data_IF_322129092967
#
_entry.id   IF_322129092967
#
_cell.length_a   1.000
_cell.length_b   1.000
_cell.length_c   1.000
_cell.angle_alpha   90.00
_cell.angle_beta   90.00
_cell.angle_gamma   90.00
#
_symmetry.space_group_name_H-M   'P 1'
#
loop_
_entity.id
_entity.type
_entity.pdbx_description
1 polymer ?
#
# COMPACT_ATOMS: atom_id res chain seq x y z
N UNK A 1 -29.70 61.72 -0.27
CA UNK A 1 -29.35 62.55 1.31
C UNK A 1 -30.42 61.81 2.21
N UNK A 2 -29.90 61.83 3.42
CA UNK A 2 -30.68 60.89 4.64
C UNK A 2 -31.86 60.71 4.89
N UNK A 3 -31.66 59.36 5.50
CA UNK A 3 -31.91 59.08 6.55
C UNK A 3 -32.72 59.75 7.80
N UNK A 4 -33.19 59.16 8.62
CA UNK A 4 -34.05 58.05 9.36
C UNK A 4 -35.11 58.15 10.31
N UNK A 5 -35.31 57.10 11.11
CA UNK A 5 -35.78 56.67 12.72
C UNK A 5 -37.31 57.64 12.80
N UNK A 6 -38.89 57.02 13.46
CA UNK A 6 -38.48 55.88 14.76
C UNK A 6 -39.49 54.96 14.53
N UNK A 7 -39.19 53.41 14.94
CA UNK A 7 -39.55 52.97 16.32
C UNK A 7 -40.67 52.60 17.01
N UNK A 8 -41.01 51.35 17.12
CA UNK A 8 -41.77 50.64 18.44
C UNK A 8 -42.65 49.87 18.52
N UNK A 9 -41.77 48.87 18.70
CA UNK A 9 -42.75 47.84 19.44
C UNK A 9 -43.84 47.55 20.14
N UNK A 10 -44.09 46.13 20.23
CA UNK A 10 -43.82 44.60 20.84
C UNK A 10 -45.30 44.26 20.96
N UNK A 11 -45.92 42.78 21.02
CA UNK A 11 -46.45 42.11 21.65
C UNK A 11 -46.39 40.60 20.59
N UNK A 12 -45.82 39.55 21.86
CA UNK A 12 -45.62 37.98 21.94
C UNK A 12 -47.20 37.54 21.79
N UNK A 13 -47.27 36.34 21.15
CA UNK A 13 -47.98 35.09 21.31
C UNK A 13 -46.89 33.44 21.01
N UNK A 14 -46.73 33.48 22.15
CA UNK A 14 -46.45 31.63 22.17
C UNK A 14 -47.29 30.69 22.03
N UNK A 15 -47.14 30.00 21.55
CA UNK A 15 -48.11 28.67 21.07
C UNK A 15 -46.46 27.90 20.85
N UNK A 16 -46.69 26.81 21.93
CA UNK A 16 -44.89 25.66 22.20
C UNK A 16 -45.79 24.48 21.50
N UNK A 17 -45.66 23.87 20.35
CA UNK A 17 -45.73 22.49 20.18
C UNK A 17 -44.81 21.62 20.22
N UNK A 18 -44.72 20.90 21.42
CA UNK A 18 -43.06 19.95 22.12
C UNK A 18 -43.61 18.73 20.80
N UNK A 19 -42.58 18.39 19.66
CA UNK A 19 -42.14 17.03 19.52
C UNK A 19 -41.25 16.67 19.71
N UNK A 20 -41.59 15.57 20.87
CA UNK A 20 -40.52 14.73 21.28
C UNK A 20 -40.13 13.33 19.89
N UNK A 21 -39.27 14.43 19.14
CA UNK A 21 -38.15 13.39 18.05
C UNK A 21 -37.34 12.51 19.47
N UNK A 22 -37.09 11.29 19.55
CA UNK A 22 -36.12 10.74 20.29
C UNK A 22 -34.97 10.57 19.33
N UNK A 23 -34.41 11.42 20.33
CA UNK A 23 -32.66 11.32 20.05
C UNK A 23 -32.15 10.05 20.35
N UNK A 24 -31.89 9.30 19.55
CA UNK A 24 -31.26 8.10 19.37
C UNK A 24 -29.85 8.62 19.66
N UNK A 25 -29.19 8.28 20.95
CA UNK A 25 -28.23 8.01 21.56
C UNK A 25 -27.15 7.98 20.61
N UNK A 26 -26.44 8.58 19.82
CA UNK A 26 -25.56 8.36 18.88
C UNK A 26 -24.24 7.97 19.62
N UNK A 27 -24.23 6.35 20.02
CA UNK A 27 -22.54 5.72 20.50
C UNK A 27 -21.44 6.23 19.90
N UNK A 28 -20.90 6.97 20.84
CA UNK A 28 -19.13 7.46 19.76
C UNK A 28 -18.59 6.16 20.16
N UNK A 29 -18.40 4.90 19.18
CA UNK A 29 -17.30 3.86 18.66
C UNK A 29 -17.39 3.71 17.01
N UNK A 30 -17.16 4.40 16.25
CA UNK A 30 -16.98 4.23 15.01
C UNK A 30 -15.68 4.68 15.16
N UNK A 31 -14.78 3.78 15.97
CA UNK A 31 -13.32 3.21 14.88
C UNK A 31 -13.47 2.68 13.84
N UNK A 32 -12.70 3.45 12.51
CA UNK A 32 -13.17 2.86 11.34
C UNK A 32 -12.60 1.41 11.19
N UNK A 33 -13.48 0.60 11.23
CA UNK A 33 -12.88 -0.51 10.77
C UNK A 33 -12.53 -0.97 9.23
N UNK A 34 -10.80 -0.42 9.54
CA UNK A 34 -10.35 -1.28 7.94
C UNK A 34 -10.65 -2.34 8.43
N UNK A 35 -11.75 -2.47 6.60
CA UNK A 35 -11.94 -3.80 6.22
C UNK A 35 -11.34 -4.36 6.15
N UNK A 36 -11.55 -5.59 6.75
CA UNK A 36 -10.46 -6.41 7.30
C UNK A 36 -10.54 -7.85 5.65
N UNK A 37 -9.31 -8.28 5.11
CA UNK A 37 -9.90 -8.73 3.88
C UNK A 37 -10.02 -10.29 4.34
N UNK A 38 -10.82 -10.85 3.47
CA UNK A 38 -11.32 -11.94 3.07
C UNK A 38 -9.88 -12.76 3.70
N UNK A 39 -10.29 -14.61 4.69
CA UNK A 39 -9.04 -15.49 4.52
C UNK A 39 -8.76 -15.97 3.32
N UNK A 40 -9.56 -16.11 1.87
CA UNK A 40 -8.88 -16.31 0.49
C UNK A 40 -7.82 -14.92 -0.09
N UNK A 41 -8.33 -13.57 0.34
CA UNK A 41 -7.65 -12.63 0.39
C UNK A 41 -6.33 -12.23 0.72
N UNK A 42 -6.32 -12.85 2.14
CA UNK A 42 -5.24 -12.83 2.88
C UNK A 42 -4.25 -14.44 2.37
N UNK A 43 -4.64 -15.31 2.11
CA UNK A 43 -4.26 -16.25 1.42
C UNK A 43 -3.39 -16.14 0.04
N UNK A 44 -4.16 -14.81 -0.50
CA UNK A 44 -3.47 -14.95 -2.28
C UNK A 44 -2.44 -13.94 -2.11
N UNK A 45 -2.86 -12.66 -1.15
CA UNK A 45 -1.98 -11.86 -0.97
C UNK A 45 -0.56 -12.72 -0.69
N UNK A 46 -0.33 -13.59 0.68
CA UNK A 46 0.88 -14.38 1.00
C UNK A 46 1.12 -15.24 0.12
N UNK A 47 0.50 -15.98 -0.90
CA UNK A 47 1.07 -16.29 -2.08
C UNK A 47 1.87 -15.49 -3.31
N UNK A 48 1.01 -14.28 -3.21
CA UNK A 48 1.31 -13.82 -4.48
C UNK A 48 3.03 -12.92 -4.39
N UNK A 49 3.20 -12.03 -2.78
CA UNK A 49 3.86 -11.63 -2.12
C UNK A 49 5.15 -11.92 -1.45
N UNK A 50 4.71 -13.63 -1.34
CA UNK A 50 5.67 -14.12 0.15
C UNK A 50 5.88 -15.50 -0.45
N UNK A 51 5.31 -16.05 -1.72
CA UNK A 51 5.49 -17.54 -2.30
C UNK A 51 5.19 -18.16 -0.98
N UNK A 52 3.96 -18.21 0.02
CA UNK A 52 3.15 -18.72 1.07
C UNK A 52 2.18 -19.66 0.68
N UNK A 53 2.11 -20.61 1.11
CA UNK A 53 0.99 -21.52 1.14
C UNK A 53 0.78 -22.80 1.73
N UNK A 54 0.08 -22.20 2.35
CA UNK A 54 -0.18 -23.21 3.67
C UNK A 54 -0.93 -24.63 3.42
N UNK A 55 -0.51 -25.36 4.54
CA UNK A 55 -1.27 -26.72 4.87
C UNK A 55 -2.17 -26.98 5.14
N UNK A 56 -3.48 -27.99 5.28
CA UNK A 56 -4.34 -27.53 6.14
C UNK A 56 -4.40 -28.43 7.87
N UNK A 57 -3.04 -28.94 7.78
CA UNK A 57 -2.61 -29.54 9.02
C UNK A 57 -1.11 -28.53 8.92
N UNK A 58 -0.55 -27.56 9.87
CA UNK A 58 0.43 -26.57 10.34
C UNK A 58 1.24 -27.41 11.31
N UNK A 59 2.36 -27.41 10.86
CA UNK A 59 2.93 -27.77 12.55
C UNK A 59 3.74 -26.28 13.10
N UNK A 60 4.52 -26.34 13.83
CA UNK A 60 4.95 -24.89 14.35
C UNK A 60 6.35 -25.08 13.70
N UNK A 61 6.71 -25.59 13.29
CA UNK A 61 8.10 -25.30 11.93
C UNK A 61 7.47 -24.57 11.04
N UNK A 62 6.23 -24.81 10.22
CA UNK A 62 6.04 -24.61 9.41
C UNK A 62 5.37 -23.07 9.63
N UNK A 63 4.83 -22.72 10.37
CA UNK A 63 4.46 -20.91 10.91
C UNK A 63 5.77 -20.37 11.13
N UNK A 64 7.26 -20.99 11.50
CA UNK A 64 8.24 -20.27 12.28
C UNK A 64 9.09 -19.75 10.70
N UNK A 65 8.68 -21.14 9.81
CA UNK A 65 9.28 -20.37 8.50
C UNK A 65 8.80 -19.51 7.70
N UNK A 66 6.97 -19.62 8.06
CA UNK A 66 6.55 -18.25 7.82
C UNK A 66 6.63 -16.95 7.62
N UNK A 67 6.88 -17.10 8.98
CA UNK A 67 6.93 -15.83 9.44
C UNK A 67 8.33 -15.45 9.70
N UNK A 68 9.34 -16.00 9.61
CA UNK A 68 10.62 -15.54 8.93
C UNK A 68 10.63 -15.29 7.40
N UNK A 69 9.79 -16.23 6.25
CA UNK A 69 9.80 -15.39 5.28
C UNK A 69 9.09 -14.03 4.98
N UNK A 70 7.84 -13.83 5.90
CA UNK A 70 8.10 -12.16 5.79
C UNK A 70 8.34 -11.19 6.63
N UNK A 71 9.06 -11.14 7.60
CA UNK A 71 10.04 -10.47 8.32
C UNK A 71 11.38 -10.78 7.50
N UNK A 72 11.89 -11.51 6.83
CA UNK A 72 12.75 -11.70 6.02
C UNK A 72 14.35 -11.65 6.76
N UNK A 73 14.04 -12.19 7.93
CA UNK A 73 15.19 -12.23 8.85
C UNK A 73 16.47 -13.07 8.50
N UNK A 74 17.38 -12.59 8.46
CA UNK A 74 19.03 -13.34 8.28
C UNK A 74 19.27 -13.90 9.35
N UNK A 75 19.50 -15.44 9.89
CA UNK A 75 20.54 -15.90 10.65
C UNK A 75 21.46 -15.43 10.95
N UNK A 76 22.14 -14.94 11.76
CA UNK A 76 23.78 -15.07 11.76
C UNK A 76 24.17 -16.63 11.97
N UNK A 77 25.21 -16.87 11.58
CA UNK A 77 25.93 -18.06 11.74
C UNK A 77 26.64 -18.36 12.99
N UNK A 78 26.05 -19.05 14.15
CA UNK A 78 25.95 -19.45 15.35
C UNK A 78 25.76 -20.63 15.76
N UNK A 79 26.82 -20.65 16.80
CA UNK A 79 26.47 -21.76 17.65
C UNK A 79 25.10 -22.72 17.77
N UNK A 80 24.73 -23.94 17.08
CA UNK A 80 22.69 -24.25 17.50
C UNK A 80 22.84 -24.20 19.09
N UNK A 81 21.79 -23.24 19.62
CA UNK A 81 21.62 -23.10 20.55
C UNK A 81 19.88 -24.10 20.86
N UNK A 82 19.14 -24.40 20.04
CA UNK A 82 18.64 -25.42 20.09
C UNK A 82 18.77 -27.20 20.67
N UNK A 83 18.17 -27.89 21.69
CA UNK A 83 18.30 -28.94 21.79
C UNK A 83 17.93 -30.26 21.22
N UNK A 84 16.57 -29.71 20.30
CA UNK A 84 15.24 -30.45 19.75
C UNK A 84 15.74 -30.48 18.32
N UNK A 85 16.64 -29.72 17.51
CA UNK A 85 16.41 -28.95 16.08
C UNK A 85 18.18 -28.94 15.69
N UNK A 86 18.33 -29.55 14.72
CA UNK A 86 19.99 -30.31 14.40
C UNK A 86 19.73 -28.99 12.94
N UNK A 87 21.08 -28.69 12.85
CA UNK A 87 21.42 -27.55 11.46
C UNK A 87 20.69 -27.99 10.06
N UNK A 88 20.52 -29.38 9.41
CA UNK A 88 19.61 -29.45 8.55
C UNK A 88 18.79 -29.99 8.21
N UNK A 89 17.50 -29.58 10.31
CA UNK A 89 16.06 -29.60 9.68
C UNK A 89 15.72 -28.24 8.83
N UNK A 90 14.66 -28.62 8.39
CA UNK A 90 13.96 -27.69 7.04
C UNK A 90 13.81 -26.35 8.21
N UNK A 91 13.76 -26.25 9.45
CA UNK A 91 13.30 -24.87 10.51
C UNK A 91 14.52 -24.36 10.90
N UNK A 92 15.57 -25.38 10.51
CA UNK A 92 16.83 -24.63 11.65
C UNK A 92 17.00 -23.19 11.36
N UNK A 93 16.88 -22.57 10.27
CA UNK A 93 17.32 -21.24 9.95
C UNK A 93 16.52 -20.26 10.14
N UNK A 94 15.06 -20.60 9.97
CA UNK A 94 14.58 -19.72 10.32
C UNK A 94 14.37 -19.52 11.68
N UNK A 95 14.41 -21.01 12.79
CA UNK A 95 14.22 -21.01 13.83
C UNK A 95 15.25 -19.95 14.31
N UNK A 96 16.36 -20.33 13.98
CA UNK A 96 17.64 -19.68 15.07
C UNK A 96 17.26 -17.81 14.15
N UNK A 97 16.97 -17.65 13.63
CA UNK A 97 17.00 -16.19 13.03
C UNK A 97 15.57 -15.47 14.04
N UNK A 98 14.78 -16.62 14.05
CA UNK A 98 13.27 -15.89 14.96
C UNK A 98 13.83 -16.03 16.73
N UNK A 99 15.04 -16.96 17.12
CA UNK A 99 15.66 -17.04 18.16
C UNK A 99 16.53 -15.68 18.77
N UNK A 100 17.37 -15.51 17.32
CA UNK A 100 17.83 -14.24 17.97
C UNK A 100 17.46 -12.62 17.39
N UNK A 101 16.12 -12.78 17.21
CA UNK A 101 15.42 -11.67 16.92
C UNK A 101 14.26 -11.27 18.67
N UNK A 102 14.58 -12.54 19.61
CA UNK A 102 13.59 -12.87 20.71
C UNK A 102 12.19 -12.91 20.49
N UNK A 103 12.15 -13.72 18.82
CA UNK A 103 10.55 -13.44 19.14
C UNK A 103 10.10 -14.94 19.06
N UNK A 104 11.59 -16.24 19.15
CA UNK A 104 11.25 -17.31 19.64
C UNK A 104 11.92 -17.08 20.88
N UNK A 105 11.83 -17.65 22.34
CA UNK A 105 11.86 -17.50 23.92
C UNK A 105 12.48 -18.68 24.20
N UNK A 106 12.49 -19.89 23.52
CA UNK A 106 13.12 -21.03 23.97
C UNK A 106 14.17 -21.79 23.11
N UNK A 107 14.78 -22.84 23.97
CA UNK A 107 15.96 -23.38 23.06
C UNK A 107 15.43 -24.96 22.71
N UNK A 108 14.08 -24.67 22.35
CA UNK A 108 13.22 -25.85 21.87
C UNK A 108 12.37 -25.66 21.04
N UNK A 109 12.23 -26.28 19.62
CA UNK A 109 10.92 -25.50 18.62
C UNK A 109 9.83 -26.34 18.81
N UNK A 110 10.20 -27.93 18.69
CA UNK A 110 9.07 -29.19 18.89
C UNK A 110 8.35 -29.21 17.13
N UNK A 111 9.17 -28.57 16.33
CA UNK A 111 8.82 -28.41 14.81
C UNK A 111 7.74 -28.85 14.52
N UNK A 112 7.96 -30.19 14.28
CA UNK A 112 6.89 -31.64 13.89
C UNK A 112 5.62 -31.65 14.90
N UNK A 113 5.54 -30.53 15.59
CA UNK A 113 4.46 -30.41 16.30
C UNK A 113 3.25 -30.13 15.78
N UNK A 114 2.16 -30.23 16.19
CA UNK A 114 0.89 -29.54 15.18
C UNK A 114 0.89 -28.18 16.21
N UNK A 115 0.64 -27.06 15.27
CA UNK A 115 0.53 -25.62 16.01
C UNK A 115 -1.14 -25.23 16.10
N UNK A 116 -0.94 -25.07 17.98
CA UNK A 116 -2.13 -24.68 18.55
C UNK A 116 -2.29 -23.27 17.85
N UNK A 117 -3.79 -22.59 18.25
CA UNK A 117 -4.16 -21.20 18.00
C UNK A 117 -2.96 -20.10 19.10
N UNK A 118 -2.81 -20.84 20.38
CA UNK A 118 -2.67 -20.24 21.48
C UNK A 118 -0.52 -19.68 21.19
N UNK A 119 -0.05 -20.43 20.82
CA UNK A 119 0.99 -20.92 20.12
C UNK A 119 1.65 -19.89 18.93
N UNK A 120 0.74 -19.79 18.08
CA UNK A 120 0.71 -19.22 17.16
C UNK A 120 0.30 -17.74 17.12
N UNK A 121 -0.27 -17.31 18.00
CA UNK A 121 -0.54 -15.89 18.63
C UNK A 121 0.40 -15.88 19.34
N UNK A 122 1.27 -16.22 20.10
CA UNK A 122 2.80 -15.71 20.97
C UNK A 122 3.47 -15.60 20.22
N UNK A 123 4.01 -16.51 19.45
CA UNK A 123 5.12 -15.87 17.99
C UNK A 123 4.63 -14.87 17.37
N UNK A 124 3.37 -14.31 17.04
CA UNK A 124 3.08 -13.26 16.21
C UNK A 124 2.86 -11.90 17.19
N UNK A 125 2.46 -12.10 18.37
CA UNK A 125 2.61 -10.82 18.95
C UNK A 125 3.89 -10.43 19.19
N UNK A 126 5.41 -11.74 19.22
CA UNK A 126 6.75 -10.88 19.49
C UNK A 126 7.01 -10.53 18.15
N UNK A 127 6.55 -10.85 16.69
CA UNK A 127 7.08 -10.87 15.26
C UNK A 127 6.06 -9.54 14.93
N UNK A 128 4.81 -9.33 15.29
CA UNK A 128 4.32 -7.77 15.50
C UNK A 128 5.26 -6.56 16.06
N UNK A 129 6.32 -7.04 16.75
CA UNK A 129 6.66 -5.81 17.92
C UNK A 129 6.13 -5.50 18.77
N UNK A 130 5.34 -6.29 19.47
CA UNK A 130 4.21 -5.25 20.42
C UNK A 130 4.40 -6.01 21.93
N UNK A 131 5.89 -6.62 21.77
CA UNK A 131 5.83 -7.76 23.41
C UNK A 131 5.90 -6.95 24.57
N UNK A 132 6.70 -5.67 24.35
CA UNK A 132 7.21 -4.57 25.38
C UNK A 132 5.92 -4.11 25.43
N UNK A 133 4.49 -3.72 25.21
CA UNK A 133 3.19 -3.14 25.57
C UNK A 133 2.76 -4.18 26.39
N UNK A 134 2.87 -5.42 25.79
CA UNK A 134 2.22 -6.67 26.38
C UNK A 134 2.60 -7.10 27.99
N UNK A 135 3.63 -6.40 28.23
CA UNK A 135 4.17 -6.68 29.59
C UNK A 135 3.95 -5.78 29.85
N UNK A 136 2.95 -4.65 29.95
CA UNK A 136 2.97 -3.37 30.36
C UNK A 136 1.44 -3.67 31.00
N UNK A 137 0.79 -5.03 30.88
CA UNK A 137 -0.57 -5.23 30.83
C UNK A 137 -0.46 -5.79 32.21
N UNK A 138 -1.27 -5.12 33.63
CA UNK A 138 -1.63 -5.54 34.83
C UNK A 138 -2.38 -6.69 34.70
N UNK A 139 -2.86 -7.30 36.24
CA UNK A 139 -4.17 -8.25 36.30
C UNK A 139 -5.44 -7.80 35.69
N UNK A 140 -5.79 -6.59 36.00
CA UNK A 140 -7.00 -5.99 35.75
C UNK A 140 -7.54 -5.90 33.83
N UNK A 141 -5.92 -5.74 33.33
CA UNK A 141 -5.93 -5.30 31.92
C UNK A 141 -6.30 -7.17 31.43
N UNK A 142 -5.52 -7.50 31.75
CA UNK A 142 -5.70 -8.77 31.52
C UNK A 142 -6.64 -9.35 31.30
N UNK A 143 -7.38 -9.55 32.41
CA UNK A 143 -8.75 -9.84 33.10
C UNK A 143 -9.89 -9.53 31.88
N UNK A 144 -9.70 -7.69 31.37
CA UNK A 144 -10.70 -7.32 30.68
C UNK A 144 -10.60 -7.66 29.10
N UNK A 145 -9.33 -7.77 28.87
CA UNK A 145 -9.42 -8.35 27.12
C UNK A 145 -9.56 -9.90 27.28
N UNK A 146 -9.58 -10.84 28.18
CA UNK A 146 -9.39 -12.77 28.04
C UNK A 146 -10.97 -12.67 28.22
N UNK A 147 -11.57 -11.73 28.77
CA UNK A 147 -13.00 -12.14 28.84
C UNK A 147 -13.67 -11.68 27.54
N UNK A 148 -13.09 -10.95 26.87
CA UNK A 148 -13.50 -10.94 25.06
C UNK A 148 -13.32 -12.23 24.69
N UNK A 149 -12.65 -13.26 24.75
CA UNK A 149 -12.47 -14.36 23.93
C UNK A 149 -12.62 -15.27 24.77
N UNK A 150 -13.95 -15.56 26.04
CA UNK A 150 -13.99 -16.41 27.10
C UNK A 150 -13.01 -17.00 27.74
N UNK A 151 -12.51 -15.96 28.08
CA UNK A 151 -11.08 -17.02 28.78
C UNK A 151 -10.83 -16.25 30.55
N UNK A 152 -11.19 -17.01 31.34
CA UNK A 152 -11.36 -16.07 32.79
C UNK A 152 -10.16 -16.60 33.15
N UNK A 153 -9.37 -15.26 33.39
CA UNK A 153 -7.71 -15.49 34.10
C UNK A 153 -7.61 -15.90 35.84
N UNK A 154 -9.04 -15.89 36.55
CA UNK A 154 -8.92 -16.04 38.40
C UNK A 154 -9.17 -17.31 38.01
N UNK A 155 -9.65 -18.11 37.48
CA UNK A 155 -9.91 -19.97 37.20
C UNK A 155 -9.05 -20.36 36.14
N UNK A 156 -8.47 -19.77 35.46
CA UNK A 156 -7.55 -20.13 34.57
C UNK A 156 -5.96 -20.54 35.02
N UNK A 157 -6.07 -21.83 35.27
CA UNK A 157 -4.61 -22.10 35.88
C UNK A 157 -3.26 -22.52 34.91
N UNK A 158 -3.72 -22.49 33.89
CA UNK A 158 -2.78 -22.64 32.65
C UNK A 158 -1.90 -21.65 31.86
N UNK A 159 -2.31 -20.73 32.61
CA UNK A 159 -1.68 -19.46 31.74
C UNK A 159 -0.39 -18.51 32.60
N UNK A 160 0.94 -18.73 32.54
CA UNK A 160 1.68 -17.81 33.33
C UNK A 160 1.02 -16.42 33.04
N UNK A 161 1.47 -15.47 33.87
CA UNK A 161 1.04 -13.89 33.91
C UNK A 161 1.57 -13.84 32.42
N UNK A 162 3.07 -13.77 31.91
CA UNK A 162 3.52 -14.09 30.71
C UNK A 162 2.61 -14.21 29.30
N UNK A 163 2.26 -14.70 29.64
CA UNK A 163 1.00 -15.84 28.13
C UNK A 163 0.20 -15.06 28.48
N UNK A 164 -0.19 -14.96 29.53
CA UNK A 164 -1.22 -13.84 29.99
C UNK A 164 -1.51 -12.48 29.40
N UNK A 165 -0.28 -11.90 29.90
CA UNK A 165 0.10 -10.63 28.99
C UNK A 165 0.01 -10.68 26.83
N UNK A 166 0.60 -11.47 26.75
CA UNK A 166 0.72 -11.64 25.74
C UNK A 166 -0.56 -12.24 24.71
N UNK A 167 -1.26 -13.03 24.99
CA UNK A 167 -2.77 -13.20 24.96
C UNK A 167 -3.38 -11.54 25.03
N UNK A 168 -3.63 -10.91 26.23
CA UNK A 168 -4.05 -10.16 26.26
C UNK A 168 -4.04 -8.97 25.20
N UNK A 169 -2.70 -8.44 24.97
CA UNK A 169 -2.15 -7.79 24.10
C UNK A 169 -2.61 -7.71 23.00
N UNK A 170 -2.91 -9.18 22.46
CA UNK A 170 -3.70 -9.74 21.02
C UNK A 170 -4.42 -9.37 20.34
N UNK A 171 -5.51 -9.67 21.33
CA UNK A 171 -7.48 -9.08 21.86
C UNK A 171 -7.20 -7.49 21.50
N UNK A 172 -6.47 -7.00 22.92
CA UNK A 172 -6.25 -5.23 22.61
C UNK A 172 -5.94 -4.72 21.52
N UNK A 173 -5.13 -4.85 20.88
CA UNK A 173 -4.71 -3.94 19.90
C UNK A 173 -5.15 -4.86 18.40
N UNK A 174 -6.10 -5.41 18.39
CA UNK A 174 -6.51 -6.57 17.23
C UNK A 174 -5.81 -7.68 16.19
N UNK A 175 -4.43 -7.79 16.98
CA UNK A 175 -3.71 -8.66 16.19
C UNK A 175 -4.49 -10.20 16.13
N UNK A 176 -5.32 -9.89 16.79
CA UNK A 176 -6.48 -11.09 16.82
C UNK A 176 -8.02 -10.29 16.11
N UNK A 177 -8.08 -10.30 15.04
CA UNK A 177 -8.99 -9.83 14.54
C UNK A 177 -10.50 -10.37 15.49
N UNK A 178 -11.26 -9.25 15.03
CA UNK A 178 -12.99 -9.71 15.44
C UNK A 178 -13.33 -10.97 15.21
N UNK A 179 -12.96 -11.24 13.76
CA UNK A 179 -13.64 -12.48 13.60
C UNK A 179 -13.13 -13.69 14.29
N UNK A 180 -11.74 -13.40 14.93
CA UNK A 180 -10.91 -14.36 15.51
C UNK A 180 -11.15 -14.80 16.70
N UNK A 181 -11.71 -13.48 17.40
CA UNK A 181 -12.12 -13.31 18.70
C UNK A 181 -13.23 -14.44 19.47
N UNK A 182 -13.98 -14.20 18.38
CA UNK A 182 -15.04 -15.15 18.80
C UNK A 182 -15.39 -16.80 18.85
N UNK A 183 -14.24 -17.16 18.19
CA UNK A 183 -13.49 -18.81 17.77
C UNK A 183 -12.56 -19.29 18.21
N UNK A 184 -11.97 -18.31 18.92
CA UNK A 184 -9.96 -18.49 19.46
C UNK A 184 -10.36 -19.70 20.74
N UNK A 185 -10.03 -20.47 20.19
CA UNK A 185 -9.38 -21.92 21.34
C UNK A 185 -8.22 -22.21 21.49
N UNK A 186 -7.78 -21.61 22.27
CA UNK A 186 -6.14 -21.61 22.97
C UNK A 186 -5.41 -23.32 22.86
N UNK A 187 -6.04 -24.59 22.93
CA UNK A 187 -5.53 -25.58 22.46
C UNK A 187 -6.15 -26.66 21.28
N UNK A 188 -6.59 -25.77 20.16
CA UNK A 188 -6.97 -26.52 18.88
C UNK A 188 -6.04 -25.55 17.85
N UNK A 189 -6.10 -26.75 16.90
CA UNK A 189 -5.10 -26.94 15.87
C UNK A 189 -5.16 -25.84 15.32
N UNK A 190 -4.43 -24.71 14.97
CA UNK A 190 -4.00 -23.53 13.89
C UNK A 190 -4.26 -23.86 12.63
N UNK A 191 -5.62 -23.40 12.08
CA UNK A 191 -5.83 -23.32 10.56
C UNK A 191 -5.10 -22.64 9.87
N UNK A 192 -5.24 -22.73 8.67
CA UNK A 192 -4.43 -21.97 7.23
C UNK A 192 -5.39 -20.93 7.29
N UNK A 193 -6.56 -20.76 7.70
CA UNK A 193 -7.07 -19.33 7.93
C UNK A 193 -6.54 -18.53 8.97
N UNK A 194 -6.54 -19.30 10.20
CA UNK A 194 -6.22 -18.09 11.51
C UNK A 194 -5.14 -18.01 11.30
N UNK A 195 -4.15 -18.85 10.68
CA UNK A 195 -2.17 -18.36 10.37
C UNK A 195 -2.17 -17.41 9.24
N UNK A 196 -3.16 -17.33 7.87
CA UNK A 196 -3.00 -16.30 7.23
C UNK A 196 -3.77 -14.94 8.00
N UNK A 197 -4.64 -15.04 8.92
CA UNK A 197 -4.47 -13.62 9.49
C UNK A 197 -3.84 -13.04 10.35
N UNK A 198 -3.13 -13.96 10.97
CA UNK A 198 -1.75 -13.85 12.17
C UNK A 198 -0.81 -13.02 10.84
N UNK A 199 -0.46 -13.75 9.83
CA UNK A 199 0.91 -13.12 8.85
C UNK A 199 0.51 -12.04 8.62
N UNK A 200 -0.24 -11.64 8.03
CA UNK A 200 -1.35 -10.58 7.52
C UNK A 200 -1.40 -9.20 8.62
N UNK A 201 -1.64 -9.71 10.00
CA UNK A 201 -1.62 -8.91 11.01
C UNK A 201 -0.27 -8.25 10.98
N UNK A 202 0.90 -9.45 11.54
CA UNK A 202 2.25 -9.06 11.69
C UNK A 202 2.41 -7.80 10.38
N UNK A 203 2.33 -8.28 9.10
CA UNK A 203 2.55 -7.27 8.01
C UNK A 203 2.03 -6.11 8.44
N UNK A 204 0.98 -5.80 8.94
CA UNK A 204 0.14 -4.75 8.99
C UNK A 204 0.85 -3.59 9.93
N UNK A 205 1.13 -4.67 11.24
CA UNK A 205 1.90 -4.20 12.30
C UNK A 205 3.37 -3.38 11.96
N UNK A 206 4.09 -3.98 11.48
CA UNK A 206 5.07 -3.50 10.08
C UNK A 206 4.92 -2.69 9.34
N UNK A 207 3.88 -2.00 8.58
CA UNK A 207 3.26 -1.54 7.86
C UNK A 207 3.86 -1.84 6.25
N UNK A 208 4.06 -3.63 6.26
CA UNK A 208 4.45 -4.26 4.69
C UNK A 208 3.53 -4.75 4.53
N UNK A 209 1.52 -4.49 4.72
CA UNK A 209 0.59 -5.27 4.44
C UNK A 209 0.04 -4.16 3.35
N UNK A 210 -0.82 -4.22 2.47
CA UNK A 210 -1.51 -3.22 1.77
C UNK A 210 -1.36 -1.66 2.22
N UNK A 211 -0.22 -1.03 1.57
CA UNK A 211 0.11 0.50 2.11
C UNK A 211 -1.53 1.43 1.22
N UNK A 212 -2.30 1.83 1.88
CA UNK A 212 -3.10 3.08 1.40
C UNK A 212 -3.38 3.44 2.06
N UNK A 213 -3.66 5.06 1.51
CA UNK A 213 -4.14 6.16 2.48
C UNK A 213 -5.52 6.02 3.14
N UNK A 214 -6.38 5.72 2.08
CA UNK A 214 -7.79 5.22 2.28
C UNK A 214 -8.84 4.76 1.03
N UNK A 215 -10.11 4.49 1.29
CA UNK A 215 -11.04 4.42 0.05
C UNK A 215 -11.34 5.50 -0.97
N UNK A 216 -11.62 5.02 -1.73
CA UNK A 216 -12.83 6.63 -2.85
C UNK A 216 -13.89 6.91 -1.70
N UNK A 217 -14.43 6.18 -1.08
CA UNK A 217 -15.53 6.52 -0.21
C UNK A 217 -15.55 6.81 1.17
N UNK A 218 -13.99 7.29 2.03
CA UNK A 218 -13.70 7.08 2.87
C UNK A 218 -13.80 9.10 3.16
N UNK A 219 -14.77 9.36 4.20
CA UNK A 219 -14.87 10.68 4.38
C UNK A 219 -14.00 11.89 4.40
N UNK A 220 -12.24 11.16 4.91
CA UNK A 220 -11.67 12.43 5.13
C UNK A 220 -10.28 12.04 3.80
N UNK A 221 -10.96 11.08 2.77
CA UNK A 221 -9.56 10.74 1.90
C UNK A 221 -9.13 12.24 1.05
N UNK A 222 -9.87 13.11 0.42
CA UNK A 222 -9.98 14.26 -0.37
C UNK A 222 -8.25 14.98 0.79
N UNK A 223 -8.75 15.14 2.40
CA UNK A 223 -7.89 15.32 3.18
C UNK A 223 -6.43 14.89 3.21
N UNK A 224 -6.15 13.50 3.20
CA UNK A 224 -5.79 12.32 3.27
C UNK A 224 -4.40 12.29 1.87
N UNK A 225 -5.34 12.75 0.76
CA UNK A 225 -5.05 12.68 -0.58
C UNK A 225 -3.66 14.08 -0.65
N UNK A 226 -4.07 14.99 -0.37
CA UNK A 226 -3.27 16.49 -0.12
C UNK A 226 -2.28 16.59 0.64
N UNK A 227 -2.27 16.21 2.04
CA UNK A 227 -1.40 16.15 3.32
C UNK A 227 -0.34 15.33 2.59
N UNK A 228 -0.85 14.01 1.73
CA UNK A 228 0.10 12.87 1.55
C UNK A 228 1.01 13.55 0.22
N UNK A 229 0.29 14.56 -0.78
CA UNK A 229 0.72 15.48 -1.86
C UNK A 229 2.16 16.81 -1.45
N UNK A 230 1.29 17.61 -0.16
CA UNK A 230 2.10 18.39 0.57
C UNK A 230 3.71 18.15 1.34
N UNK A 231 3.83 17.02 1.51
CA UNK A 231 4.64 16.35 2.16
C UNK A 231 5.40 16.12 1.37
N UNK A 232 5.90 15.83 0.29
CA UNK A 232 6.64 15.19 -0.54
C UNK A 232 7.61 16.56 -1.64
N UNK A 233 8.74 16.51 -1.33
CA UNK A 233 9.89 17.08 -2.66
C UNK A 233 9.98 16.40 -3.55
N UNK A 234 10.23 16.73 -5.17
CA UNK A 234 11.27 15.90 -6.05
C UNK A 234 12.26 15.13 -5.33
N UNK A 235 11.81 13.87 -5.96
CA UNK A 235 12.65 12.68 -5.09
C UNK A 235 13.88 13.24 -6.03
N UNK A 236 15.10 13.51 -5.66
CA UNK A 236 16.30 13.25 -6.14
C UNK A 236 17.48 12.61 -6.18
N UNK A 237 17.48 11.34 -6.06
CA UNK A 237 19.02 10.34 -5.51
C UNK A 237 19.55 10.53 -6.66
N UNK A 238 21.06 10.88 -6.42
CA UNK A 238 21.60 11.69 -6.94
C UNK A 238 22.66 10.40 -8.41
N UNK A 239 22.66 8.94 -7.80
CA UNK A 239 23.41 8.24 -8.77
C UNK A 239 22.42 7.64 -9.76
N UNK A 240 21.34 7.09 -9.68
CA UNK A 240 19.90 6.93 -10.30
C UNK A 240 19.84 8.14 -11.24
N UNK A 241 19.75 9.40 -10.88
CA UNK A 241 19.57 10.41 -11.77
C UNK A 241 20.32 10.93 -13.09
N UNK A 242 21.80 10.14 -12.41
CA UNK A 242 22.95 10.68 -13.21
C UNK A 242 22.95 9.65 -14.32
N UNK A 243 22.50 8.47 -13.99
CA UNK A 243 22.28 7.35 -15.22
C UNK A 243 21.29 7.71 -16.07
N UNK A 244 20.38 8.10 -15.94
CA UNK A 244 18.88 8.25 -16.38
C UNK A 244 19.24 9.14 -17.28
N UNK A 245 19.53 10.85 -16.62
CA UNK A 245 19.72 12.15 -17.57
C UNK A 245 20.68 11.62 -18.51
N UNK A 246 22.02 10.87 -18.68
CA UNK A 246 22.67 10.21 -19.29
C UNK A 246 22.08 9.49 -20.63
N UNK A 247 20.92 8.73 -19.99
CA UNK A 247 20.55 7.95 -21.12
C UNK A 247 19.46 8.89 -21.70
N UNK A 248 19.01 9.75 -21.36
CA UNK A 248 18.02 10.89 -21.77
C UNK A 248 18.56 11.90 -22.84
N UNK A 249 20.05 12.19 -22.90
CA UNK A 249 21.01 12.84 -23.13
C UNK A 249 21.36 12.24 -24.67
N UNK A 250 21.21 10.33 -24.74
CA UNK A 250 21.75 9.92 -25.71
C UNK A 250 20.76 9.31 -26.19
N UNK A 251 19.27 9.57 -26.04
CA UNK A 251 17.83 9.68 -26.60
C UNK A 251 17.88 8.14 -26.60
N UNK A 252 18.20 7.17 -26.32
CA UNK A 252 18.18 6.17 -25.62
C UNK A 252 16.92 5.78 -24.21
N UNK A 253 16.41 6.86 -23.75
CA UNK A 253 15.22 7.10 -23.39
C UNK A 253 14.19 8.31 -23.36
N UNK A 254 13.06 8.12 -23.38
CA UNK A 254 12.35 10.14 -23.87
C UNK A 254 12.15 10.31 -22.74
N UNK A 255 11.59 9.71 -21.78
CA UNK A 255 11.34 9.98 -20.69
C UNK A 255 11.96 9.09 -19.24
N UNK A 256 12.23 9.59 -17.88
CA UNK A 256 12.05 8.22 -16.71
C UNK A 256 11.70 9.36 -15.58
N UNK A 257 11.38 8.37 -14.42
CA UNK A 257 10.65 8.36 -13.53
C UNK A 257 11.49 7.75 -12.27
N UNK A 258 11.53 8.93 -11.02
CA UNK A 258 12.00 8.58 -9.90
C UNK A 258 11.29 8.43 -8.68
N UNK A 259 11.23 7.19 -8.04
CA UNK A 259 10.22 7.01 -7.41
C UNK A 259 10.51 6.25 -6.22
N UNK A 260 9.87 5.90 -4.88
CA UNK A 260 10.67 5.45 -3.97
C UNK A 260 9.55 3.84 -3.30
N UNK A 261 10.37 2.84 -3.22
CA UNK A 261 9.50 2.05 -2.67
C UNK A 261 8.43 1.60 -1.39
N UNK A 262 9.17 2.73 -0.54
CA UNK A 262 8.45 2.57 0.61
C UNK A 262 6.48 2.64 0.36
N UNK A 263 6.41 3.90 -0.80
CA UNK A 263 4.92 4.03 -1.06
C UNK A 263 4.56 2.65 -2.05
N UNK A 264 4.52 1.87 -2.55
CA UNK A 264 4.22 0.72 -2.96
C UNK A 264 3.00 0.13 -2.48
N UNK A 265 2.20 0.42 -2.62
CA UNK A 265 0.66 -0.09 -2.63
C UNK A 265 0.30 -1.42 -2.11
N UNK A 266 1.93 -2.39 -2.46
CA UNK A 266 1.33 -3.95 -2.29
C UNK A 266 -0.34 -4.08 -2.62
N UNK A 267 -0.81 -3.67 -3.31
CA UNK A 267 -2.42 -4.37 -4.17
C UNK A 267 -2.44 -5.41 -5.17
N UNK A 268 -3.78 -6.10 -4.76
CA UNK A 268 -3.58 -7.20 -5.84
C UNK A 268 -3.65 -6.70 -7.11
N UNK A 269 -2.50 -7.13 -7.75
CA UNK A 269 -2.19 -6.88 -9.29
C UNK A 269 -3.75 -7.39 -10.40
N UNK A 270 -4.38 -7.79 -10.11
CA UNK A 270 -5.41 -8.47 -11.08
C UNK A 270 -6.52 -7.38 -10.54
N UNK A 271 -6.83 -6.62 -9.44
CA UNK A 271 -7.80 -5.97 -9.14
C UNK A 271 -7.07 -4.45 -9.08
N UNK A 272 -6.15 -4.03 -9.46
CA UNK A 272 -5.18 -2.72 -9.21
C UNK A 272 -5.18 -1.93 -11.15
N UNK A 273 -4.96 -0.42 -10.56
CA UNK A 273 -4.67 0.05 -12.04
C UNK A 273 -3.62 1.13 -11.54
N UNK A 274 -2.96 2.21 -12.01
CA UNK A 274 -2.11 3.09 -11.82
C UNK A 274 -2.41 4.19 -12.15
N UNK A 275 -2.90 5.32 -12.13
CA UNK A 275 -3.30 6.55 -12.96
C UNK A 275 -2.00 7.36 -12.45
N UNK A 276 -1.15 8.32 -13.95
CA UNK A 276 0.16 9.24 -13.64
C UNK A 276 -0.60 10.39 -13.63
N UNK A 277 -0.32 11.74 -13.15
CA UNK A 277 -0.29 12.89 -13.28
C UNK A 277 0.01 13.65 -12.81
N UNK A 278 0.63 15.53 -12.58
CA UNK A 278 0.92 15.88 -12.39
C UNK A 278 0.45 17.24 -11.32
N UNK A 279 -1.00 17.08 -11.23
CA UNK A 279 -1.84 17.72 -10.57
C UNK A 279 -2.68 17.41 -9.46
N UNK A 280 -2.98 17.64 -8.28
CA UNK A 280 -3.50 16.87 -7.27
C UNK A 280 -4.75 17.26 -7.39
N UNK A 281 -5.28 18.64 -8.03
CA UNK A 281 -6.92 19.00 -8.28
C UNK A 281 -7.19 17.81 -8.97
N UNK A 282 -6.88 17.34 -9.78
CA UNK A 282 -6.91 16.36 -11.34
C UNK A 282 -7.23 15.22 -10.61
N UNK A 283 -6.42 14.46 -9.50
CA UNK A 283 -6.74 13.67 -8.42
C UNK A 283 -7.62 13.30 -7.47
N UNK A 284 -7.83 14.81 -7.14
CA UNK A 284 -9.17 14.88 -5.67
C UNK A 284 -10.37 14.46 -6.59
N UNK A 285 -10.22 15.66 -8.09
CA UNK A 285 -11.57 15.32 -8.56
C UNK A 285 -11.67 13.87 -9.45
N UNK A 286 -10.66 13.23 -9.68
CA UNK A 286 -10.68 11.42 -10.04
C UNK A 286 -11.45 10.91 -8.87
N UNK A 287 -10.81 10.98 -7.69
CA UNK A 287 -11.45 10.25 -6.78
C UNK A 287 -12.91 10.60 -6.33
N UNK A 288 -13.28 11.64 -6.27
CA UNK A 288 -14.35 12.19 -6.53
C UNK A 288 -15.32 11.60 -7.59
N UNK A 289 -14.76 11.58 -9.14
CA UNK A 289 -15.46 10.74 -10.17
C UNK A 289 -15.60 9.96 -10.01
N UNK A 290 -14.69 8.91 -9.49
CA UNK A 290 -15.15 7.37 -8.80
C UNK A 290 -15.98 7.16 -7.98
N UNK A 291 -15.94 7.85 -7.17
CA UNK A 291 -17.30 7.62 -5.90
C UNK A 291 -18.33 8.46 -6.41
N UNK A 292 -18.74 9.20 -7.42
CA UNK A 292 -19.94 9.97 -8.23
C UNK A 292 -20.48 8.31 -8.90
N UNK A 293 -19.70 8.03 -9.34
CA UNK A 293 -19.77 6.86 -10.47
C UNK A 293 -20.16 5.38 -10.27
N UNK A 294 -20.32 5.44 -8.20
CA UNK A 294 -20.16 4.42 -7.67
C UNK A 294 -19.67 3.00 -8.02
N UNK A 295 -17.52 3.42 -8.23
CA UNK A 295 -17.12 3.01 -7.93
C UNK A 295 -15.72 2.46 -6.73
N UNK A 296 -15.41 1.45 -5.72
CA UNK A 296 -15.28 1.78 -4.70
C UNK A 296 -13.72 1.01 -4.89
N UNK A 297 -12.14 1.80 -4.28
CA UNK A 297 -11.58 1.50 -4.73
C UNK A 297 -10.71 1.56 -3.22
N UNK A 298 -9.86 1.22 -2.56
CA UNK A 298 -8.76 1.38 -2.01
C UNK A 298 -7.78 2.55 -2.69
N UNK A 299 -7.16 3.70 -2.32
CA UNK A 299 -6.32 4.64 -2.82
C UNK A 299 -4.84 4.66 -2.07
N UNK A 300 -4.01 4.68 -2.81
CA UNK A 300 -2.65 4.80 -2.52
C UNK A 300 -1.96 6.18 -3.36
N UNK A 301 -1.72 7.37 -3.15
CA UNK A 301 -1.10 8.29 -3.76
C UNK A 301 0.64 8.18 -3.59
N UNK A 302 1.65 7.72 -4.79
CA UNK A 302 2.92 7.59 -4.65
C UNK A 302 3.64 9.09 -5.26
N UNK A 303 3.87 9.96 -4.54
CA UNK A 303 5.46 10.96 -5.57
C UNK A 303 6.24 10.77 -6.18
N UNK A 304 5.82 10.98 -7.29
CA UNK A 304 7.42 10.58 -8.57
C UNK A 304 8.46 11.96 -8.73
N UNK A 305 9.34 11.39 -9.42
CA UNK A 305 10.18 12.57 -10.35
C UNK A 305 10.07 12.20 -11.82
N UNK A 306 9.45 13.06 -12.50
CA UNK A 306 9.64 12.76 -13.69
C UNK A 306 10.41 13.78 -14.44
N UNK A 307 11.46 13.07 -15.18
CA UNK A 307 12.11 13.90 -15.80
C UNK A 307 11.99 13.35 -17.93
N UNK A 308 12.33 14.35 -18.68
CA UNK A 308 12.24 14.48 -20.11
C UNK A 308 12.77 15.37 -20.51
N UNK A 309 12.71 15.79 -21.67
CA UNK A 309 13.26 16.46 -22.84
C UNK A 309 12.34 17.93 -22.83
N UNK A 310 12.80 18.75 -22.16
CA UNK A 310 12.14 20.04 -22.45
C UNK A 310 12.79 20.70 -23.93
N UNK A 311 11.16 20.79 -24.28
CA UNK A 311 11.30 21.49 -25.93
C UNK A 311 10.99 22.92 -25.85
N UNK A 312 12.00 23.56 -26.54
CA UNK A 312 11.77 25.18 -26.66
C UNK A 312 10.71 25.74 -27.04
N UNK A 313 9.93 25.04 -27.97
CA UNK A 313 8.32 25.22 -28.43
C UNK A 313 7.63 25.39 -26.97
N UNK A 314 7.82 24.92 -25.90
CA UNK A 314 6.69 25.28 -24.84
C UNK A 314 7.12 26.02 -24.05
N UNK A 315 7.55 27.05 -24.67
CA UNK A 315 7.93 28.22 -24.28
C UNK A 315 9.37 28.75 -23.21
N UNK A 316 9.56 29.68 -22.51
CA UNK A 316 10.53 29.92 -21.62
C UNK A 316 10.44 29.00 -20.49
N UNK A 317 11.73 28.30 -19.87
CA UNK A 317 11.71 27.99 -18.71
C UNK A 317 11.67 27.96 -17.50
N UNK A 318 9.97 27.57 -16.98
CA UNK A 318 10.00 28.04 -15.49
C UNK A 318 10.66 27.11 -14.64
N UNK A 319 10.69 27.96 -13.22
CA UNK A 319 11.68 27.38 -12.29
C UNK A 319 11.20 27.28 -11.14
N UNK A 320 10.19 26.36 -10.16
CA UNK A 320 9.22 26.49 -9.49
C UNK A 320 10.12 25.21 -8.32
N UNK A 321 9.75 24.95 -6.68
CA UNK A 321 9.85 23.86 -5.96
C UNK A 321 9.48 22.90 -6.63
N UNK A 322 8.59 22.43 -7.44
CA UNK A 322 7.68 21.33 -8.03
C UNK A 322 8.31 21.39 -9.52
N UNK A 323 8.85 22.27 -10.09
CA UNK A 323 9.19 22.27 -11.68
C UNK A 323 10.42 23.02 -11.86
N UNK A 324 11.76 21.63 -12.80
CA UNK A 324 12.88 22.66 -12.40
C UNK A 324 13.33 21.64 -14.30
N UNK A 325 14.08 23.20 -14.84
CA UNK A 325 14.36 22.91 -15.86
C UNK A 325 16.13 23.38 -15.93
N UNK A 326 16.47 22.37 -16.55
CA UNK A 326 18.03 22.35 -16.83
C UNK A 326 19.04 22.28 -17.84
N UNK A 327 19.68 23.21 -18.16
CA UNK A 327 20.34 22.99 -19.58
C UNK A 327 21.26 22.11 -19.43
N UNK A 328 21.24 20.84 -21.03
CA UNK A 328 22.20 19.95 -20.87
C UNK A 328 23.22 20.09 -21.99
N UNK A 329 24.49 19.53 -21.93
CA UNK A 329 25.89 20.00 -22.75
C UNK A 329 25.28 20.26 -24.20
N UNK A 330 24.13 19.51 -24.65
CA UNK A 330 23.61 19.62 -26.15
C UNK A 330 22.84 20.74 -26.50
N UNK A 331 23.06 21.65 -25.76
CA UNK A 331 22.21 22.98 -26.01
C UNK A 331 20.43 22.33 -25.78
N UNK A 332 19.90 21.20 -25.45
CA UNK A 332 18.39 20.37 -25.35
C UNK A 332 18.57 20.93 -23.51
N UNK A 333 17.23 20.84 -22.87
CA UNK A 333 16.60 21.43 -21.62
C UNK A 333 16.20 19.59 -20.80
N UNK A 334 16.90 19.67 -19.96
CA UNK A 334 16.04 18.25 -19.14
C UNK A 334 15.01 19.18 -18.26
N UNK A 335 13.67 18.90 -18.33
CA UNK A 335 12.35 19.22 -17.30
C UNK A 335 12.62 18.01 -16.32
N UNK A 336 12.34 18.12 -15.11
CA UNK A 336 12.06 17.47 -13.85
C UNK A 336 10.96 18.10 -13.11
N UNK A 337 9.58 17.69 -13.34
CA UNK A 337 8.39 17.81 -12.95
C UNK A 337 7.97 16.56 -11.55
N UNK A 338 7.57 17.75 -10.37
CA UNK A 338 6.72 16.55 -9.47
C UNK A 338 5.49 16.08 -10.01
N UNK A 339 5.35 14.98 -9.70
CA UNK A 339 4.40 14.05 -10.17
C UNK A 339 3.71 13.06 -9.38
N UNK A 340 2.65 12.83 -9.92
CA UNK A 340 2.23 11.78 -8.79
C UNK A 340 1.94 10.20 -9.74
N UNK A 341 2.01 9.06 -9.42
CA UNK A 341 1.10 8.05 -9.11
C UNK A 341 0.54 7.33 -8.32
N UNK A 342 -1.38 7.44 -8.82
CA UNK A 342 -2.21 7.37 -8.27
C UNK A 342 -2.57 5.96 -8.28
N UNK A 343 -2.32 5.04 -7.77
CA UNK A 343 -3.00 3.29 -7.50
C UNK A 343 -4.26 3.76 -6.88
N UNK A 344 -5.11 2.33 -7.25
CA UNK A 344 -6.26 1.92 -7.46
C UNK A 344 -6.28 0.48 -7.14
N UNK A 345 -6.67 -0.15 -5.86
CA UNK A 345 -7.12 -1.32 -5.56
C UNK A 345 -8.77 -1.72 -6.24
N UNK A 346 -9.27 -2.04 -6.95
CA UNK A 346 -11.37 -2.09 -6.87
C UNK A 346 -11.49 -3.47 -6.04
N UNK A 347 -12.98 -3.05 -6.01
CA UNK A 347 -13.60 -4.51 -4.70
C UNK A 347 -13.39 -5.30 -5.41
N UNK A 348 -13.66 -5.43 -6.92
CA UNK A 348 -14.40 -6.17 -7.94
C UNK A 348 -13.40 -6.13 -9.35
N UNK A 349 -13.08 -7.19 -10.48
CA UNK A 349 -12.79 -6.88 -11.60
C UNK A 349 -13.63 -6.26 -12.38
N UNK A 350 -14.78 -6.52 -12.42
CA UNK A 350 -16.15 -5.48 -13.05
C UNK A 350 -15.94 -3.79 -12.38
N UNK A 351 -15.36 -3.30 -11.23
CA UNK A 351 -15.29 -2.40 -10.83
C UNK A 351 -13.90 -1.73 -11.89
N UNK A 352 -12.55 -2.26 -11.73
CA UNK A 352 -11.82 -2.64 -12.35
C UNK A 352 -11.78 -1.95 -13.66
N UNK A 353 -12.65 -2.39 -14.70
CA UNK A 353 -13.57 -2.94 -16.36
C UNK A 353 -14.11 -1.80 -16.64
N UNK A 354 -15.12 -0.98 -15.66
CA UNK A 354 -15.63 0.10 -15.57
C UNK A 354 -14.39 1.73 -15.58
N UNK A 355 -13.52 1.54 -14.93
CA UNK A 355 -12.30 2.59 -14.74
C UNK A 355 -12.19 3.28 -16.42
N UNK A 356 -12.04 2.40 -16.82
CA UNK A 356 -11.53 3.00 -18.47
C UNK A 356 -12.79 4.03 -19.40
N UNK A 357 -13.77 3.15 -18.97
CA UNK A 357 -15.23 3.79 -19.51
C UNK A 357 -15.49 5.52 -19.06
N UNK A 358 -15.39 5.67 -17.20
CA UNK A 358 -15.35 6.68 -16.85
C UNK A 358 -14.20 7.77 -17.07
N UNK A 359 -13.23 7.33 -17.50
CA UNK A 359 -12.23 7.89 -17.74
C UNK A 359 -12.29 8.51 -19.61
N UNK A 360 -12.75 7.73 -20.12
CA UNK A 360 -13.16 8.10 -21.71
C UNK A 360 -14.01 9.02 -21.52
N UNK A 361 -14.94 9.27 -20.61
CA UNK A 361 -16.41 9.68 -20.91
C UNK A 361 -15.91 11.68 -19.99
N UNK A 362 -15.05 11.30 -18.98
CA UNK A 362 -14.87 12.07 -18.18
C UNK A 362 -13.22 12.40 -17.82
N UNK A 363 -12.44 12.35 -18.23
CA UNK A 363 -11.25 12.58 -17.70
C UNK A 363 -10.06 12.16 -19.01
N UNK A 364 -10.59 12.27 -20.25
CA UNK A 364 -9.63 11.86 -21.56
C UNK A 364 -10.06 13.49 -22.39
N UNK A 365 -9.43 14.30 -22.85
CA UNK A 365 -9.26 15.10 -24.15
C UNK A 365 -9.48 14.67 -25.53
N UNK A 366 -10.29 15.21 -26.36
CA UNK A 366 -10.74 14.84 -27.52
C UNK A 366 -10.94 15.83 -28.52
N UNK A 367 -11.02 17.17 -27.70
CA UNK A 367 -10.97 18.58 -28.85
C UNK A 367 -10.60 19.59 -27.57
N UNK A 368 -10.03 21.08 -28.11
CA UNK A 368 -9.49 21.61 -27.66
C UNK A 368 -10.21 22.49 -26.54
N UNK A 369 -11.47 22.35 -27.17
CA UNK A 369 -12.56 23.64 -26.20
C UNK A 369 -13.41 22.53 -25.28
N UNK A 370 -13.27 21.47 -25.80
CA UNK A 370 -14.10 20.15 -24.68
C UNK A 370 -14.49 20.86 -23.43
N UNK A 371 -15.73 20.27 -22.89
CA UNK A 371 -16.16 20.51 -21.18
C UNK A 371 -17.00 19.45 -20.96
N UNK A 372 -17.33 19.60 -19.30
CA UNK A 372 -17.68 18.50 -19.21
C UNK A 372 -16.39 18.03 -18.30
N UNK A 373 -15.31 17.96 -18.91
CA UNK A 373 -14.21 16.63 -18.22
C UNK A 373 -13.81 17.52 -16.62
N UNK A 374 -13.30 16.84 -15.91
CA UNK A 374 -12.62 17.23 -14.46
C UNK A 374 -10.92 17.91 -14.62
N UNK A 375 -10.76 18.33 -14.02
CA UNK A 375 -9.77 19.35 -13.77
C UNK A 375 -8.70 19.08 -14.78
N UNK A 376 -7.74 19.72 -15.81
CA UNK A 376 -6.16 19.22 -16.53
C UNK A 376 -6.21 17.87 -17.44
N UNK A 377 -7.30 17.32 -17.12
CA UNK A 377 -8.09 16.19 -18.70
C UNK A 377 -6.44 16.46 -19.39
N UNK A 378 -6.03 15.10 -19.73
CA UNK A 378 -5.25 15.47 -20.79
C UNK A 378 -5.46 14.74 -22.21
N UNK A 379 -5.13 14.74 -23.46
CA UNK A 379 -5.46 14.29 -24.56
C UNK A 379 -4.71 13.02 -24.79
N UNK A 380 -3.69 12.69 -24.24
CA UNK A 380 -3.19 11.07 -23.44
C UNK A 380 -2.85 10.92 -21.70
N UNK A 381 -4.27 10.55 -21.58
CA UNK A 381 -3.97 9.78 -20.02
C UNK A 381 -3.26 9.04 -20.00
N UNK A 382 -2.61 8.74 -18.81
CA UNK A 382 -1.51 7.70 -18.43
C UNK A 382 -2.09 6.98 -17.08
N UNK A 383 -2.51 5.69 -17.76
CA UNK A 383 -3.00 4.63 -16.91
C UNK A 383 -2.17 3.15 -17.19
N UNK A 384 -2.35 2.15 -16.37
CA UNK A 384 -1.64 0.82 -17.13
C UNK A 384 -2.27 -0.25 -15.53
N UNK A 385 -2.23 -1.41 -15.98
CA UNK A 385 -2.67 -2.52 -15.37
C UNK A 385 -1.26 -3.67 -15.53
N UNK A 386 -0.63 -4.51 -14.25
CA UNK A 386 0.20 -5.25 -14.19
C UNK A 386 -0.22 -6.62 -15.15
N UNK A 387 -1.26 -6.70 -15.26
CA UNK A 387 -1.95 -7.83 -16.18
C UNK A 387 -2.75 -7.38 -16.91
N UNK A 388 -2.82 -7.93 -17.89
CA UNK A 388 -3.83 -7.74 -19.20
C UNK A 388 -4.81 -7.51 -18.96
N UNK A 389 -5.37 -6.50 -19.60
CA UNK A 389 -6.93 -5.78 -19.65
C UNK A 389 -7.57 -5.86 -20.81
N UNK A 390 -8.40 -6.25 -21.55
CA UNK A 390 -9.43 -5.85 -22.95
C UNK A 390 -8.68 -4.42 -23.44
N UNK A 391 -8.37 -4.42 -24.89
CA UNK A 391 -8.04 -3.08 -24.95
C UNK A 391 -6.65 -2.20 -25.15
N UNK A 392 -6.12 -2.61 -23.70
CA UNK A 392 -4.76 -1.89 -23.86
C UNK A 392 -3.70 -2.78 -24.49
N UNK A 393 -2.67 -1.76 -24.80
CA UNK A 393 -1.97 -1.88 -25.22
C UNK A 393 -0.25 -2.95 -24.48
N UNK A 394 0.15 -3.44 -25.03
CA UNK A 394 1.75 -4.38 -23.83
C UNK A 394 2.68 -3.39 -24.62
N UNK A 395 3.29 -2.79 -23.19
CA UNK A 395 4.80 -1.92 -23.66
C UNK A 395 5.88 -3.00 -22.42
N UNK A 396 6.59 -2.01 -22.14
CA UNK A 396 7.80 -2.35 -21.07
C UNK A 396 8.35 -1.13 -20.55
N UNK A 397 8.32 -2.32 -19.62
CA UNK A 397 9.37 -1.23 -17.91
C UNK A 397 10.83 -1.63 -17.91
N UNK A 398 11.54 -0.82 -17.95
CA UNK A 398 13.02 -0.81 -17.30
C UNK A 398 13.62 -0.40 -16.04
N UNK A 399 13.63 -0.88 -15.11
CA UNK A 399 13.51 -0.27 -13.59
C UNK A 399 14.67 -0.97 -12.95
N UNK A 400 15.46 0.17 -12.37
CA UNK A 400 16.61 0.18 -11.77
C UNK A 400 16.60 0.21 -10.20
N UNK A 401 16.62 0.01 -9.23
CA UNK A 401 16.21 -0.01 -7.93
C UNK A 401 17.71 -0.05 -7.07
N UNK A 402 17.66 1.01 -6.44
CA UNK A 402 19.07 1.38 -5.50
C UNK A 402 18.56 2.12 -3.81
N UNK A 403 18.80 0.75 -3.01
CA UNK A 403 18.04 1.10 -1.80
C UNK A 403 16.30 0.88 -1.44
N UNK A 404 16.10 2.01 -0.82
CA UNK A 404 14.50 2.29 -1.51
C UNK A 404 13.74 3.19 -2.28
N UNK A 405 15.04 3.71 -3.37
CA UNK A 405 14.52 4.04 -4.51
C UNK A 405 14.57 3.84 -5.72
N UNK A 406 13.97 3.72 -6.96
CA UNK A 406 13.97 3.18 -8.13
C UNK A 406 13.96 4.78 -9.14
N UNK A 407 14.38 4.26 -10.08
CA UNK A 407 14.43 4.77 -11.55
C UNK A 407 13.92 3.80 -12.69
N UNK A 408 12.92 4.20 -13.61
CA UNK A 408 12.18 3.46 -14.26
C UNK A 408 11.92 4.10 -15.42
N UNK A 409 11.49 3.71 -16.71
CA UNK A 409 11.38 4.00 -17.99
C UNK A 409 10.99 3.00 -18.82
N UNK A 410 9.68 3.95 -19.41
CA UNK A 410 8.96 2.59 -20.53
C UNK A 410 9.09 2.83 -21.75
N UNK A 411 9.14 2.06 -22.36
CA UNK A 411 9.22 2.03 -23.80
C UNK A 411 8.30 0.77 -24.09
N UNK A 412 8.36 0.89 -26.13
CA UNK A 412 7.87 -0.64 -26.62
C UNK A 412 8.36 -1.43 -26.17
N UNK A 413 7.48 -2.63 -26.30
CA UNK A 413 8.07 -4.22 -26.02
C UNK A 413 9.50 -4.19 -26.79
N UNK A 414 9.31 -4.26 -28.56
CA UNK A 414 10.34 -4.24 -28.86
C UNK A 414 11.65 -3.26 -29.04
N UNK A 415 11.58 -2.46 -27.95
CA UNK A 415 12.57 -1.29 -27.67
C UNK A 415 14.04 -1.61 -26.07
N UNK A 416 12.57 -2.36 -25.68
CA UNK A 416 13.33 -2.43 -24.20
C UNK A 416 14.51 -3.55 -24.28
N UNK A 417 14.76 -4.12 -24.99
CA UNK A 417 16.42 -5.35 -24.66
C UNK A 417 17.65 -3.47 -25.32
N UNK A 418 17.19 -2.85 -26.50
CA UNK A 418 18.21 -1.32 -26.58
C UNK A 418 18.32 -1.04 -25.34
N UNK A 419 17.28 -0.43 -24.38
CA UNK A 419 17.40 0.45 -23.69
C UNK A 419 18.44 -0.25 -22.29
N UNK A 420 17.90 -1.76 -22.01
CA UNK A 420 18.60 -2.06 -21.16
C UNK A 420 20.33 -2.28 -21.54
N UNK A 421 20.63 -2.26 -23.09
CA UNK A 421 22.05 -2.40 -23.52
C UNK A 421 22.54 -1.04 -23.52
N UNK A 422 21.99 0.12 -23.61
CA UNK A 422 22.12 1.38 -23.67
C UNK A 422 22.40 1.77 -22.14
N UNK A 423 21.58 1.87 -21.54
CA UNK A 423 21.94 1.70 -19.88
C UNK A 423 23.36 0.85 -19.42
N UNK A 424 23.42 -0.73 -19.55
CA UNK A 424 24.76 -0.88 -19.16
C UNK A 424 26.19 -0.56 -20.25
N UNK A 425 25.99 -0.09 -21.06
CA UNK A 425 26.91 1.06 -21.65
C UNK A 425 27.70 1.66 -20.73
N UNK A 426 26.65 2.27 -20.14
CA UNK A 426 26.87 3.76 -19.49
C UNK A 426 26.95 3.53 -17.66
N UNK A 427 27.13 2.41 -17.32
CA UNK A 427 27.00 1.91 -16.20
C UNK A 427 26.83 -0.12 -16.27
N UNK A 428 28.21 -0.50 -16.41
CA UNK A 428 28.22 -2.37 -16.07
C UNK A 428 27.35 -3.20 -15.22
N UNK A 429 27.64 -2.02 -13.75
CA UNK A 429 27.49 -2.96 -12.75
C UNK A 429 25.71 -2.63 -12.51
N UNK A 430 25.06 -2.04 -13.29
CA UNK A 430 23.38 -2.08 -12.75
C UNK A 430 22.78 -3.24 -13.04
N UNK A 431 22.06 -3.66 -12.30
CA UNK A 431 21.00 -5.24 -12.49
C UNK A 431 19.66 -4.40 -13.34
N UNK A 432 19.29 -4.34 -14.27
CA UNK A 432 18.11 -3.68 -15.02
C UNK A 432 17.03 -4.89 -14.94
N UNK A 433 16.13 -4.33 -14.23
CA UNK A 433 14.70 -5.44 -14.21
C UNK A 433 14.04 -4.78 -15.56
N UNK A 434 13.91 -6.00 -15.98
CA UNK A 434 12.50 -5.43 -17.21
C UNK A 434 11.57 -6.25 -17.75
N UNK A 435 10.64 -6.15 -17.41
CA UNK A 435 9.17 -6.75 -17.31
C UNK A 435 8.00 -5.82 -18.39
N UNK A 436 6.93 -6.76 -18.61
CA UNK A 436 5.58 -6.32 -19.76
C UNK A 436 4.82 -5.70 -18.87
N UNK A 437 4.18 -4.71 -19.27
CA UNK A 437 2.79 -4.39 -18.42
C UNK A 437 1.75 -3.69 -19.64
N UNK A 438 0.63 -3.21 -19.34
CA UNK A 438 -0.55 -3.30 -20.50
C UNK A 438 -0.94 -1.32 -19.83
N UNK A 439 -0.59 -0.72 -20.83
CA UNK A 439 -1.14 0.67 -20.80
C UNK A 439 -2.91 0.73 -21.78
N UNK A 440 -2.87 2.17 -21.31
CA UNK A 440 -4.18 2.54 -22.66
C UNK A 440 -3.69 2.83 -23.83
N UNK A 441 -4.29 2.68 -24.72
CA UNK A 441 -4.61 2.97 -26.07
C UNK A 441 -3.78 4.50 -26.26
N UNK A 442 -4.43 5.44 -25.59
CA UNK A 442 -4.04 6.70 -25.70
C UNK A 442 -2.29 6.89 -25.58
N UNK A 443 -1.35 6.55 -24.11
CA UNK A 443 -0.52 6.41 -23.88
C UNK A 443 0.35 5.55 -24.62
N UNK A 444 -0.29 4.60 -25.40
CA UNK A 444 0.71 3.76 -25.92
C UNK A 444 1.09 4.25 -27.49
N UNK A 445 0.02 5.32 -28.04
CA UNK A 445 0.21 5.94 -29.14
C UNK A 445 1.12 7.58 -28.82
N UNK A 446 1.28 7.87 -27.70
CA UNK A 446 2.26 8.86 -27.53
C UNK A 446 3.74 8.12 -27.46
N UNK A 447 3.82 7.06 -27.12
CA UNK A 447 4.77 6.40 -27.05
C UNK A 447 5.51 6.00 -28.45
N UNK A 448 4.66 5.76 -29.43
CA UNK A 448 4.82 5.39 -31.36
C UNK A 448 5.32 7.48 -31.45
N UNK A 449 5.14 8.11 -30.57
CA UNK A 449 5.18 9.67 -31.28
C UNK A 449 3.70 10.25 -32.04
N UNK A 450 2.50 9.26 -32.04
CA UNK A 450 1.13 10.25 -32.13
C UNK A 450 0.48 10.66 -31.28
N UNK A 451 0.01 12.01 -31.19
CA UNK A 451 -0.57 12.64 -29.93
C UNK A 451 -1.54 12.86 -30.76
N UNK A 452 -2.72 12.64 -31.21
CA UNK A 452 -3.64 13.27 -31.88
C UNK A 452 -4.96 12.34 -31.34
#
# INVERSE_FOLDING_TARGET
MKRLHSLKTVQAVALSAVLFASVSAFSPVVLAAETNGSATEYKQFLKDNYNISLSASLSKGDFVNAVDRILKLDAKEQENKFTDLQKDSPYYKAAQALLEKGILSENKLQGDQPLSELQATFIAVKAAGIKELAYTYSKDKIKAALNKIHIDYDQDNQLTLQAAQELAVAVDTGLLTSENLSAFKPNDAATDSFVSDLLVQILTFQGQYKHYIGTTFDENIFRKVNDAWQTEDLITPSDLRAVFDEALKKNLVTGYNLKDTRFNANFDKKLSLTYGHSDITHATQLIGLLRSEGIEAKVQLEPKTSAFIYLKEWGEPTQTDDYKVVQIDNGNYIAYAKEYDIEFEFTSAEQKDKFQQVIFQYAKKNSKDETGLIYASWWQPLYYSLTSIKDYKEIANNKITKGHYYAQSFSLSDKSADVVTGIKKINPALDVESYKFWVDEPFYNYLLGDFK
#
